data_IF_034232221657
#
_entry.id   IF_034232221657
#
_cell.length_a   1.000
_cell.length_b   1.000
_cell.length_c   1.000
_cell.angle_alpha   90.00
_cell.angle_beta   90.00
_cell.angle_gamma   90.00
#
_symmetry.space_group_name_H-M   'P 1'
#
loop_
_entity.id
_entity.type
_entity.pdbx_description
1 polymer ?
#
# COMPACT_ATOMS: atom_id res chain seq x y z
N UNK A 1 12.73 23.20 5.68
CA UNK A 1 13.03 24.16 7.13
C UNK A 1 11.72 25.35 6.99
N UNK A 2 11.22 25.38 7.90
CA UNK A 2 9.96 25.88 8.65
C UNK A 2 10.19 27.11 8.42
N UNK A 3 11.82 27.82 9.04
CA UNK A 3 11.65 29.14 8.82
C UNK A 3 11.99 29.85 7.03
N UNK A 4 12.72 28.94 6.09
CA UNK A 4 12.32 29.75 4.81
C UNK A 4 11.35 29.57 3.99
N UNK A 5 10.30 28.22 4.77
CA UNK A 5 8.46 28.36 3.97
C UNK A 5 7.82 29.99 4.47
N UNK A 6 7.92 29.69 5.45
CA UNK A 6 7.49 31.14 6.45
C UNK A 6 7.99 32.70 5.30
N UNK A 7 8.92 33.02 4.68
CA UNK A 7 9.64 34.01 4.34
C UNK A 7 8.47 34.18 2.82
N UNK A 8 7.90 32.79 1.90
CA UNK A 8 7.41 32.93 1.20
C UNK A 8 6.03 32.76 1.03
N UNK A 9 5.71 32.44 2.26
CA UNK A 9 4.06 32.20 2.51
C UNK A 9 3.92 33.53 3.42
N UNK A 10 2.86 34.43 3.18
CA UNK A 10 3.06 35.78 3.81
C UNK A 10 1.29 36.11 3.33
N UNK A 11 0.64 36.38 4.25
CA UNK A 11 -0.56 37.32 4.15
C UNK A 11 -0.46 38.90 2.99
N UNK A 12 -1.78 38.66 3.10
CA UNK A 12 -1.86 40.12 2.27
C UNK A 12 -1.69 41.21 2.23
N UNK A 13 -1.02 41.28 4.52
CA UNK A 13 -0.37 42.70 4.56
C UNK A 13 1.03 42.39 4.88
N UNK A 14 1.74 41.06 4.38
CA UNK A 14 2.80 40.67 4.12
C UNK A 14 3.61 40.13 5.56
N UNK A 15 2.95 39.67 6.33
CA UNK A 15 3.25 39.07 7.63
C UNK A 15 3.23 37.24 7.16
N UNK A 16 4.45 36.80 7.41
CA UNK A 16 4.28 34.93 7.83
C UNK A 16 3.66 34.38 8.27
N UNK A 17 3.36 33.37 7.27
CA UNK A 17 1.83 32.27 7.97
C UNK A 17 2.47 30.93 7.58
N UNK A 18 2.00 30.33 8.19
CA UNK A 18 2.24 28.87 9.03
C UNK A 18 1.54 28.43 7.40
N UNK A 19 2.38 27.04 6.34
CA UNK A 19 1.99 26.42 5.28
C UNK A 19 0.97 26.01 5.89
N UNK A 20 0.76 24.91 6.89
CA UNK A 20 -0.29 23.96 7.25
C UNK A 20 -0.55 24.21 8.08
N UNK A 21 -2.13 24.55 8.79
CA UNK A 21 -2.34 24.08 10.22
C UNK A 21 -2.45 22.89 10.60
N UNK A 22 -2.72 21.78 9.60
CA UNK A 22 -2.73 20.50 10.24
C UNK A 22 -1.94 19.50 9.37
N UNK A 23 -0.95 18.67 10.13
CA UNK A 23 -0.05 17.61 9.70
C UNK A 23 -0.89 16.35 9.79
N UNK A 24 -0.97 15.82 9.32
CA UNK A 24 -1.50 14.42 9.38
C UNK A 24 -0.43 13.22 8.96
N UNK A 25 0.36 12.82 10.44
CA UNK A 25 1.65 11.68 10.61
C UNK A 25 0.57 10.67 9.71
N UNK A 26 1.16 10.04 8.95
CA UNK A 26 0.56 8.06 8.41
C UNK A 26 1.79 7.18 9.26
N UNK A 27 1.61 6.21 9.73
CA UNK A 27 2.35 5.20 10.02
C UNK A 27 2.89 4.65 8.95
N UNK A 28 3.73 4.04 8.42
CA UNK A 28 4.51 3.35 7.74
C UNK A 28 3.85 1.63 7.21
N UNK A 29 4.42 1.86 6.19
CA UNK A 29 3.62 0.20 5.74
C UNK A 29 5.24 -1.00 5.98
N UNK A 30 4.72 -1.96 6.50
CA UNK A 30 5.81 -2.67 6.91
C UNK A 30 5.57 -4.43 6.45
N UNK A 31 6.71 -4.82 6.02
CA UNK A 31 6.49 -6.27 5.20
C UNK A 31 5.75 -7.40 6.35
N UNK A 32 5.75 -8.64 5.82
CA UNK A 32 5.85 -9.92 6.95
C UNK A 32 6.53 -9.93 7.81
N UNK A 33 7.55 -9.58 7.81
CA UNK A 33 9.04 -9.55 8.53
C UNK A 33 8.68 -8.66 9.43
N UNK A 34 7.95 -7.31 9.29
CA UNK A 34 7.99 -5.91 10.52
C UNK A 34 8.60 -5.38 9.41
N UNK A 35 9.17 -5.05 8.69
CA UNK A 35 10.17 -4.11 7.98
C UNK A 35 9.62 -3.09 7.55
N UNK A 36 10.18 -2.31 6.99
CA UNK A 36 9.59 -0.71 6.72
C UNK A 36 9.56 -1.47 4.95
N UNK A 37 8.77 -1.17 4.53
CA UNK A 37 8.68 -1.34 2.95
C UNK A 37 9.44 -0.19 2.12
N UNK A 38 10.49 -0.76 1.31
CA UNK A 38 11.61 0.09 0.96
C UNK A 38 12.17 -0.22 -0.08
N UNK A 39 12.29 0.28 -1.76
CA UNK A 39 12.51 0.02 -2.62
C UNK A 39 14.50 -0.51 -2.21
N UNK A 40 15.16 0.43 -1.74
CA UNK A 40 16.16 -0.10 -1.14
C UNK A 40 16.40 -1.81 -0.47
N UNK A 41 15.53 -2.17 0.01
CA UNK A 41 15.26 -3.16 1.18
C UNK A 41 14.39 -4.58 0.23
N UNK A 42 14.24 -4.26 -1.27
CA UNK A 42 13.69 -5.04 -2.34
C UNK A 42 12.59 -5.87 -1.74
N UNK A 43 11.48 -5.00 -0.86
CA UNK A 43 10.19 -5.81 -0.25
C UNK A 43 9.08 -4.66 -0.10
N UNK A 44 9.18 -3.77 -1.42
CA UNK A 44 8.09 -3.40 -2.12
C UNK A 44 7.13 -3.96 -2.86
N UNK A 45 5.99 -4.15 -2.83
CA UNK A 45 4.81 -4.65 -3.50
C UNK A 45 4.18 -3.81 -4.80
N UNK A 46 4.27 -3.85 -5.71
CA UNK A 46 3.42 -2.85 -6.60
C UNK A 46 2.05 -3.43 -6.17
N UNK A 47 0.87 -1.96 -5.84
CA UNK A 47 -0.49 -2.11 -5.28
C UNK A 47 -1.28 -2.47 -6.72
N UNK A 48 -0.56 -1.94 -7.97
CA UNK A 48 -1.43 -2.72 -9.17
C UNK A 48 -1.59 -4.59 -9.38
N UNK A 49 -0.42 -4.92 -8.71
CA UNK A 49 -0.38 -6.11 -9.00
C UNK A 49 -0.99 -6.86 -7.62
N UNK A 50 -1.51 -6.12 -6.63
CA UNK A 50 -2.84 -6.70 -5.48
C UNK A 50 -3.91 -5.95 -6.04
N UNK A 51 -4.38 -5.46 -7.02
CA UNK A 51 -5.46 -4.96 -7.78
C UNK A 51 -5.82 -5.82 -8.72
N UNK A 52 -4.86 -6.29 -9.77
CA UNK A 52 -5.05 -6.97 -10.80
C UNK A 52 -4.71 -8.14 -11.02
N UNK A 53 -3.78 -8.10 -9.89
CA UNK A 53 -3.01 -10.09 -9.87
C UNK A 53 -1.63 -9.72 -10.60
N UNK A 54 -1.23 -10.73 -10.37
CA UNK A 54 0.18 -10.99 -11.58
C UNK A 54 0.50 -12.51 -10.88
N UNK A 55 1.42 -13.15 -12.20
CA UNK A 55 1.76 -14.40 -11.58
C UNK A 55 2.75 -14.41 -11.47
N UNK A 56 3.60 -15.84 -10.80
CA UNK A 56 4.72 -15.53 -10.32
C UNK A 56 5.63 -15.36 -10.93
N UNK A 57 5.87 -15.67 -12.61
CA UNK A 57 7.09 -15.49 -13.32
C UNK A 57 7.19 -13.76 -13.20
N UNK A 58 5.84 -12.95 -13.70
CA UNK A 58 5.85 -11.83 -13.95
C UNK A 58 6.30 -10.76 -12.32
N UNK A 59 6.30 -11.22 -11.76
CA UNK A 59 5.88 -11.19 -10.77
C UNK A 59 7.66 -10.98 -10.03
N UNK A 60 8.01 -12.09 -10.37
CA UNK A 60 9.83 -12.25 -9.91
C UNK A 60 10.31 -11.13 -11.27
N UNK A 61 10.45 -11.21 -12.30
CA UNK A 61 10.82 -10.54 -13.05
C UNK A 61 10.77 -9.05 -12.85
N UNK A 62 9.78 -8.65 -12.15
CA UNK A 62 9.32 -7.02 -11.83
C UNK A 62 9.74 -7.05 -10.42
N UNK A 63 10.30 -7.64 -9.52
CA UNK A 63 10.81 -7.73 -8.34
C UNK A 63 12.82 -7.53 -8.76
N UNK A 64 13.22 -8.19 -9.69
CA UNK A 64 14.56 -8.08 -9.44
C UNK A 64 14.76 -7.70 -10.95
N UNK A 65 13.95 -6.77 -11.74
CA UNK A 65 14.52 -6.15 -13.38
C UNK A 65 15.10 -5.05 -13.00
N UNK A 66 14.72 -4.08 -11.52
CA UNK A 66 15.11 -2.52 -11.52
C UNK A 66 15.71 -2.72 -10.16
N UNK A 67 16.42 -2.89 -9.34
CA UNK A 67 17.35 -2.87 -8.57
C UNK A 67 18.07 -2.23 -7.92
N UNK A 68 18.02 -1.35 -7.05
CA UNK A 68 19.80 -0.50 -6.66
C UNK A 68 20.51 -1.26 -6.41
N UNK A 69 19.92 -2.69 -5.89
CA UNK A 69 21.43 -3.65 -5.24
C UNK A 69 21.05 -4.87 -5.90
N UNK A 70 21.66 -5.12 -7.12
CA UNK A 70 21.38 -6.51 -8.12
C UNK A 70 22.01 -7.62 -6.92
N UNK A 71 23.24 -7.63 -6.05
CA UNK A 71 23.63 -8.66 -5.44
C UNK A 71 21.62 -9.54 -4.81
N UNK A 72 21.64 -8.73 -3.76
CA UNK A 72 19.79 -9.00 -3.36
C UNK A 72 18.93 -9.70 -4.33
N UNK A 73 19.09 -9.55 -5.49
CA UNK A 73 17.98 -10.52 -6.64
C UNK A 73 17.48 -11.87 -6.47
N UNK A 74 18.46 -12.41 -6.09
CA UNK A 74 18.41 -13.82 -5.52
C UNK A 74 17.46 -14.58 -4.20
N UNK A 75 18.28 -13.27 -3.56
CA UNK A 75 17.30 -13.27 -1.88
C UNK A 75 15.81 -12.89 -2.45
N UNK A 76 15.65 -12.04 -3.06
CA UNK A 76 14.43 -11.56 -3.28
C UNK A 76 13.43 -12.73 -4.08
N UNK A 77 14.07 -13.52 -5.25
CA UNK A 77 13.49 -14.22 -5.52
C UNK A 77 13.12 -15.41 -4.76
N UNK A 78 14.24 -15.93 -3.85
CA UNK A 78 13.93 -17.33 -3.50
C UNK A 78 12.63 -16.85 -2.11
N UNK A 79 12.88 -15.45 -1.90
CA UNK A 79 11.66 -14.96 -0.84
C UNK A 79 10.74 -14.44 -1.53
N UNK A 80 10.35 -14.08 -2.88
CA UNK A 80 9.12 -14.23 -3.14
C UNK A 80 8.08 -15.52 -3.75
N UNK A 81 9.14 -16.41 -4.57
CA UNK A 81 8.29 -17.64 -4.54
C UNK A 81 7.81 -18.34 -3.15
N UNK A 82 8.84 -18.17 -1.98
CA UNK A 82 8.26 -18.96 -0.76
C UNK A 82 7.09 -18.02 -0.38
N UNK A 83 6.80 -16.98 -0.38
CA UNK A 83 5.54 -15.82 -0.07
C UNK A 83 4.32 -15.77 -0.97
N UNK A 84 4.72 -15.92 -2.57
CA UNK A 84 4.02 -15.94 -3.55
C UNK A 84 4.22 -17.07 -4.31
N UNK A 85 3.74 -18.55 -3.75
CA UNK A 85 3.87 -19.44 -4.66
C UNK A 85 3.21 -19.60 -6.40
N UNK A 86 2.30 -18.87 -6.10
CA UNK A 86 1.10 -18.67 -7.19
C UNK A 86 1.04 -17.23 -7.69
N UNK A 87 1.91 -16.63 -7.41
CA UNK A 87 1.76 -15.12 -7.76
C UNK A 87 1.15 -14.55 -6.62
N UNK A 88 0.30 -13.75 -7.42
CA UNK A 88 -0.78 -12.46 -6.59
C UNK A 88 -2.12 -12.72 -7.12
N UNK A 89 -2.87 -13.26 -6.11
CA UNK A 89 -4.74 -13.50 -6.99
C UNK A 89 -5.15 -11.63 -7.13
N UNK A 90 -6.20 -11.19 -8.02
CA UNK A 90 -6.64 -10.06 -8.13
C UNK A 90 -7.49 -10.13 -7.14
N UNK A 91 -7.87 -8.79 -6.22
CA UNK A 91 -8.31 -8.36 -4.80
C UNK A 91 -9.30 -7.35 -5.39
N UNK A 92 -9.06 -6.38 -6.49
CA UNK A 92 -9.69 -4.94 -6.72
C UNK A 92 -9.30 -3.85 -5.87
N UNK A 93 -9.68 -2.43 -6.62
CA UNK A 93 -8.99 -1.41 -5.47
C UNK A 93 -9.79 -1.25 -4.34
N UNK A 94 -11.16 -1.26 -4.28
CA UNK A 94 -11.68 -1.01 -2.94
C UNK A 94 -11.15 -1.89 -1.96
N UNK A 95 -10.91 -3.57 -1.96
CA UNK A 95 -10.29 -4.36 -1.30
C UNK A 95 -9.06 -3.58 -0.39
N UNK A 96 -8.08 -3.63 -1.20
CA UNK A 96 -6.94 -2.80 -1.07
C UNK A 96 -6.94 -1.49 0.04
N UNK A 97 -8.17 -0.20 -0.85
CA UNK A 97 -8.34 1.13 -0.16
C UNK A 97 -8.85 0.92 1.09
N UNK A 98 -9.69 -0.39 1.50
CA UNK A 98 -10.72 -0.40 2.65
C UNK A 98 -9.55 -1.47 3.74
N UNK A 99 -8.86 -1.92 2.96
CA UNK A 99 -7.50 -2.82 4.08
C UNK A 99 -6.84 -1.59 4.68
N UNK A 100 -6.03 -0.78 4.12
CA UNK A 100 -5.61 0.56 4.12
C UNK A 100 -6.11 1.23 5.11
N UNK A 101 -7.21 1.58 5.15
CA UNK A 101 -8.13 2.48 5.83
C UNK A 101 -8.43 1.87 7.39
N UNK A 102 -8.87 0.36 6.96
CA UNK A 102 -8.50 -0.25 8.35
C UNK A 102 -8.00 -0.28 9.37
N UNK A 103 -6.39 -0.73 8.38
CA UNK A 103 -5.59 -0.74 9.40
C UNK A 103 -4.69 0.63 10.01
N UNK A 104 -4.76 1.81 9.40
CA UNK A 104 -4.72 3.09 9.28
C UNK A 104 -5.08 4.18 10.90
N UNK A 105 -4.34 3.28 12.06
CA UNK A 105 -4.96 3.96 12.91
C UNK A 105 -3.39 5.21 13.60
N UNK A 106 -3.70 6.08 14.21
CA UNK A 106 -2.73 7.13 13.98
C UNK A 106 -1.77 6.57 14.98
N UNK A 107 -0.68 7.15 14.81
CA UNK A 107 0.70 6.61 15.07
C UNK A 107 1.01 5.28 15.12
N UNK A 108 0.33 4.37 14.73
CA UNK A 108 0.84 3.36 14.41
C UNK A 108 1.15 2.87 12.95
N UNK A 109 2.24 2.03 12.79
CA UNK A 109 2.76 1.19 11.50
C UNK A 109 1.43 0.09 11.31
N UNK A 110 1.34 -0.18 9.58
CA UNK A 110 0.82 -1.22 9.25
C UNK A 110 1.36 -2.68 9.26
N UNK A 111 1.47 -3.57 9.41
CA UNK A 111 1.85 -4.78 9.45
C UNK A 111 1.20 -4.95 8.04
N UNK A 112 2.06 -5.22 7.15
CA UNK A 112 1.00 -5.64 5.42
C UNK A 112 0.74 -7.22 5.93
N UNK A 113 -0.83 -7.46 5.37
CA UNK A 113 -0.83 -8.72 5.43
C UNK A 113 -1.96 -9.57 4.24
N UNK A 114 -1.39 -10.06 3.54
CA UNK A 114 -2.51 -10.68 2.20
C UNK A 114 -3.63 -11.30 2.58
N UNK A 115 -3.62 -11.91 3.92
CA UNK A 115 -4.78 -12.74 4.25
C UNK A 115 -6.17 -11.59 4.51
N UNK A 116 -5.77 -10.37 4.85
CA UNK A 116 -6.52 -9.45 5.45
C UNK A 116 -7.25 -9.09 4.15
N UNK A 117 -6.24 -8.36 3.13
CA UNK A 117 -6.57 -8.10 1.89
C UNK A 117 -7.96 -8.93 1.50
N UNK A 118 -7.74 -10.40 1.05
CA UNK A 118 -8.68 -11.58 0.66
C UNK A 118 -9.86 -11.28 1.73
N UNK A 119 -9.88 -11.45 3.19
CA UNK A 119 -10.74 -11.00 3.89
C UNK A 119 -11.70 -9.84 3.55
N UNK A 120 -11.30 -8.32 3.22
CA UNK A 120 -11.56 -7.20 2.75
C UNK A 120 -12.35 -7.62 1.37
N UNK A 121 -11.89 -8.07 0.35
CA UNK A 121 -12.08 -9.00 -1.21
C UNK A 121 -14.13 -9.04 -0.65
N UNK A 122 -13.45 -10.21 -0.09
CA UNK A 122 -14.80 -10.59 0.78
C UNK A 122 -15.90 -10.29 1.16
N UNK A 123 -15.49 -9.27 1.96
CA UNK A 123 -15.96 -8.45 2.86
C UNK A 123 -17.11 -7.22 1.64
N UNK A 124 -16.05 -6.89 0.93
CA UNK A 124 -16.81 -5.69 -0.22
C UNK A 124 -17.74 -6.64 -1.57
N UNK A 125 -17.26 -8.15 -1.30
CA UNK A 125 -18.33 -8.76 -2.17
C UNK A 125 -19.59 -8.92 -1.65
N UNK A 126 -19.60 -9.39 -0.47
CA UNK A 126 -20.38 -9.44 0.80
C UNK A 126 -21.58 -8.39 0.49
N UNK A 127 -21.10 -7.09 0.41
CA UNK A 127 -21.69 -5.85 0.43
C UNK A 127 -22.53 -5.47 -0.74
N UNK A 128 -21.86 -5.96 -2.02
CA UNK A 128 -22.09 -6.28 -3.58
C UNK A 128 -23.50 -7.04 -3.54
N UNK A 129 -23.48 -8.21 -3.25
CA UNK A 129 -24.25 -8.85 -3.08
C UNK A 129 -25.61 -8.58 -2.42
N UNK A 130 -25.48 -8.06 -0.92
CA UNK A 130 -26.64 -7.45 -0.73
C UNK A 130 -26.97 -5.93 -0.83
N UNK A 131 -26.27 -5.52 -1.60
CA UNK A 131 -26.79 -3.87 -2.38
C UNK A 131 -27.68 -4.65 -3.46
N UNK A 132 -26.99 -5.90 -4.49
CA UNK A 132 -27.88 -6.66 -5.69
C UNK A 132 -29.27 -7.23 -5.22
N UNK A 133 -29.14 -7.91 -3.78
CA UNK A 133 -30.52 -8.27 -3.11
C UNK A 133 -31.54 -7.42 -2.87
N UNK A 134 -31.08 -6.24 -2.43
CA UNK A 134 -32.09 -5.05 -2.57
C UNK A 134 -32.60 -4.58 -3.64
N UNK A 135 -31.89 -4.61 -4.81
CA UNK A 135 -31.95 -3.90 -6.07
C UNK A 135 -32.84 -4.93 -6.98
N UNK A 136 -32.87 -6.05 -7.01
CA UNK A 136 -32.90 -7.11 -7.63
C UNK A 136 -34.73 -7.51 -7.63
N UNK A 137 -35.32 -6.74 -6.41
CA UNK A 137 -36.51 -7.44 -5.80
C UNK A 137 -37.44 -5.96 -6.49
N UNK A 138 -37.48 -5.69 -7.68
CA UNK A 138 -37.93 -4.70 -8.03
C UNK A 138 -38.23 -5.52 -10.21
#
# INVERSE_FOLDING_TARGET
MIMMTMHFIKDENGKPQVPFHTVYMTGLIRDDEGQKMSKSKGNVIDPLDMVDGISLEELLEKRTGNMMQPQLAEKIRKRTEKQFPNGIESHGTDALRFTLAALASTGRDINWDMKRLEGYRNFCNKLWNASRFVADEH
#
